data_IF_704879425158
#
_entry.id   IF_704879425158
#
_cell.length_a   1.000
_cell.length_b   1.000
_cell.length_c   1.000
_cell.angle_alpha   90.00
_cell.angle_beta   90.00
_cell.angle_gamma   90.00
#
_symmetry.space_group_name_H-M   'P 1'
#
loop_
_entity.id
_entity.type
_entity.pdbx_description
1 polymer ?
#
# COMPACT_ATOMS: atom_id res chain seq x y z
N UNK A 1 -4.85 6.48 -11.80
CA UNK A 1 -4.52 4.61 -11.59
C UNK A 1 -3.49 4.49 -12.41
N UNK A 2 -2.34 4.94 -12.31
CA UNK A 2 -1.01 4.28 -12.81
C UNK A 2 -0.63 2.71 -12.92
N UNK A 3 -1.18 1.85 -12.48
CA UNK A 3 -0.91 0.38 -12.76
C UNK A 3 -2.16 0.48 -13.23
N UNK A 4 -2.82 0.28 -13.90
CA UNK A 4 -4.39 0.19 -14.61
C UNK A 4 -5.64 0.16 -14.32
N UNK A 5 -6.86 0.30 -14.87
CA UNK A 5 -8.39 0.51 -14.97
C UNK A 5 -8.79 -0.30 -15.38
N UNK A 6 -9.72 -0.86 -14.58
CA UNK A 6 -11.05 -1.54 -15.21
C UNK A 6 -11.52 -1.76 -16.64
N UNK A 7 -11.42 -0.01 -17.43
CA UNK A 7 -12.25 0.25 -18.26
C UNK A 7 -11.10 0.70 -18.89
N UNK A 8 -9.68 1.05 -19.25
CA UNK A 8 -9.15 1.31 -19.93
C UNK A 8 -7.52 0.38 -20.08
N UNK A 9 -7.41 -0.48 -19.24
CA UNK A 9 -6.84 -1.64 -19.04
C UNK A 9 -5.57 -0.84 -18.21
N UNK A 10 -4.40 -1.26 -18.76
CA UNK A 10 -2.67 -0.45 -18.67
C UNK A 10 -2.90 1.13 -19.67
N UNK A 11 -2.50 1.68 -18.72
CA UNK A 11 -1.93 3.39 -18.78
C UNK A 11 -0.52 3.30 -19.72
N UNK A 12 -0.34 3.83 -20.71
CA UNK A 12 0.80 4.17 -21.40
C UNK A 12 1.66 4.95 -20.49
N UNK A 13 3.12 4.64 -20.06
CA UNK A 13 3.81 5.50 -19.74
C UNK A 13 4.27 7.04 -19.66
N UNK A 14 4.20 7.17 -21.13
CA UNK A 14 3.84 8.71 -21.56
C UNK A 14 3.11 9.22 -21.23
N UNK A 15 1.60 9.26 -20.81
CA UNK A 15 0.59 9.26 -20.66
C UNK A 15 0.66 9.74 -19.05
N UNK A 16 1.25 9.00 -18.14
CA UNK A 16 1.47 8.88 -16.62
C UNK A 16 2.68 10.01 -16.35
N UNK A 17 3.42 10.43 -17.46
CA UNK A 17 4.32 11.14 -17.14
C UNK A 17 4.42 12.60 -17.51
N UNK A 18 3.09 12.54 -18.70
CA UNK A 18 2.38 13.84 -18.61
C UNK A 18 1.24 14.50 -17.62
N UNK A 19 1.12 13.56 -17.21
CA UNK A 19 -0.02 13.92 -16.43
C UNK A 19 0.85 14.46 -15.04
N UNK A 20 2.27 13.86 -14.49
CA UNK A 20 3.31 14.38 -13.65
C UNK A 20 3.88 15.58 -14.20
N UNK A 21 4.30 16.16 -15.34
CA UNK A 21 4.68 17.39 -16.29
C UNK A 21 4.04 17.81 -15.38
N UNK A 22 2.42 18.33 -15.73
CA UNK A 22 1.06 19.07 -15.53
C UNK A 22 1.12 19.54 -13.81
N UNK A 23 1.43 18.14 -13.11
CA UNK A 23 1.36 18.77 -11.61
C UNK A 23 2.54 19.48 -11.47
N UNK A 24 4.03 19.54 -12.17
CA UNK A 24 5.05 19.53 -11.94
C UNK A 24 5.16 21.36 -12.15
N UNK A 25 4.25 21.54 -13.37
CA UNK A 25 4.08 23.02 -14.34
C UNK A 25 3.14 23.95 -13.14
N UNK A 26 2.29 23.46 -12.27
CA UNK A 26 1.72 24.10 -11.02
C UNK A 26 1.82 23.97 -10.08
N UNK A 27 3.02 23.88 -9.98
CA UNK A 27 4.13 23.61 -8.58
C UNK A 27 3.83 22.35 -7.14
N UNK A 28 3.19 21.36 -8.12
CA UNK A 28 2.92 20.29 -7.44
C UNK A 28 4.01 19.28 -7.00
N UNK A 29 4.37 19.38 -6.15
CA UNK A 29 6.22 18.37 -5.88
C UNK A 29 5.90 17.10 -4.63
N UNK A 30 4.29 16.56 -4.59
CA UNK A 30 4.13 15.54 -3.36
C UNK A 30 2.63 15.26 -4.04
N UNK A 31 3.29 13.74 -4.59
CA UNK A 31 2.42 12.97 -5.37
C UNK A 31 2.05 11.47 -5.11
N UNK A 32 1.02 11.21 -5.13
CA UNK A 32 0.63 9.11 -4.44
C UNK A 32 0.30 8.55 -6.08
N UNK A 33 1.13 7.91 -6.13
CA UNK A 33 0.54 6.66 -6.94
C UNK A 33 -0.02 5.66 -6.64
N UNK A 34 -1.68 5.56 -6.88
CA UNK A 34 -2.57 4.95 -6.40
C UNK A 34 -2.71 3.52 -7.46
N UNK A 35 -3.01 2.42 -6.24
CA UNK A 35 -3.40 0.74 -7.67
C UNK A 35 -4.74 0.66 -6.83
N UNK A 36 -5.94 1.95 -7.09
CA UNK A 36 -7.53 2.16 -6.70
C UNK A 36 -8.05 0.95 -6.90
N UNK A 37 -7.23 0.40 -8.28
CA UNK A 37 -7.92 -0.89 -8.62
C UNK A 37 -7.73 -2.41 -8.04
N UNK A 38 -6.38 -2.43 -7.23
CA UNK A 38 -6.11 -3.37 -7.16
C UNK A 38 -5.83 -4.40 -8.58
N UNK A 39 -4.91 -3.64 -9.61
CA UNK A 39 -5.04 -4.47 -10.76
C UNK A 39 -3.20 -4.58 -10.95
N UNK A 40 -2.58 -3.59 -9.90
CA UNK A 40 -1.13 -3.84 -9.87
C UNK A 40 -0.39 -4.83 -9.51
N UNK A 41 0.53 -5.64 -10.08
CA UNK A 41 1.53 -6.16 -10.33
C UNK A 41 3.19 -6.08 -9.74
N UNK A 42 3.88 -6.67 -8.96
CA UNK A 42 5.00 -6.30 -8.59
C UNK A 42 6.43 -5.89 -9.41
N UNK A 43 5.82 -6.57 -10.67
CA UNK A 43 7.46 -6.47 -11.53
C UNK A 43 6.79 -4.61 -12.12
N UNK A 44 5.80 -4.81 -12.72
CA UNK A 44 5.04 -3.59 -13.06
C UNK A 44 5.13 -2.25 -12.25
N UNK A 45 5.12 -2.41 -10.85
CA UNK A 45 5.14 -1.40 -9.87
C UNK A 45 6.79 -0.66 -9.42
N UNK A 46 7.73 -2.12 -9.54
CA UNK A 46 8.94 -2.17 -9.48
C UNK A 46 9.05 -1.03 -10.58
N UNK A 47 8.78 -1.60 -11.81
CA UNK A 47 9.05 -0.83 -13.16
C UNK A 47 8.85 0.84 -13.22
N UNK A 48 7.41 1.14 -12.82
CA UNK A 48 6.89 2.54 -12.96
C UNK A 48 7.80 2.92 -11.69
N UNK A 49 8.09 2.53 -10.54
CA UNK A 49 8.77 3.29 -8.95
C UNK A 49 9.45 3.63 -9.69
N UNK A 50 10.69 2.85 -10.18
CA UNK A 50 12.27 2.75 -10.96
C UNK A 50 12.05 3.76 -11.94
N UNK A 51 11.15 3.89 -13.05
CA UNK A 51 11.28 4.85 -13.50
C UNK A 51 10.71 6.58 -13.15
N UNK A 52 10.03 6.90 -12.15
CA UNK A 52 9.56 7.94 -11.93
C UNK A 52 10.16 8.25 -10.87
N UNK A 53 11.16 7.41 -10.05
CA UNK A 53 12.36 7.97 -9.16
C UNK A 53 13.21 8.86 -9.74
N UNK A 54 13.70 8.03 -11.12
CA UNK A 54 14.84 8.34 -11.76
C UNK A 54 14.54 9.80 -12.90
N UNK A 55 13.26 9.77 -13.06
CA UNK A 55 12.56 11.18 -14.25
C UNK A 55 12.49 12.09 -13.40
N UNK A 56 12.10 12.19 -11.98
CA UNK A 56 11.70 13.31 -11.55
C UNK A 56 11.74 12.90 -10.35
N UNK A 57 13.19 13.75 -10.04
CA UNK A 57 13.95 12.92 -8.66
C UNK A 57 13.72 14.49 -7.45
N UNK A 58 12.86 15.12 -8.02
CA UNK A 58 12.63 16.78 -7.39
C UNK A 58 10.68 16.12 -6.57
N UNK A 59 10.27 14.69 -6.41
CA UNK A 59 8.68 14.75 -6.37
C UNK A 59 9.40 14.18 -5.32
N UNK A 60 8.67 14.15 -4.15
CA UNK A 60 7.93 13.62 -3.05
C UNK A 60 7.01 12.45 -3.48
N UNK A 61 7.34 11.07 -3.39
CA UNK A 61 6.57 9.69 -3.81
C UNK A 61 5.87 9.28 -2.64
N UNK A 62 4.50 9.46 -2.92
CA UNK A 62 3.76 8.31 -1.98
C UNK A 62 2.85 7.16 -2.74
N UNK A 63 2.83 5.76 -2.02
CA UNK A 63 2.24 4.63 -2.75
C UNK A 63 1.12 4.60 -1.90
N UNK A 64 0.07 4.17 -2.59
CA UNK A 64 -1.11 3.49 -2.32
C UNK A 64 -1.41 1.96 -2.70
N UNK A 65 -1.78 1.19 -2.05
CA UNK A 65 -2.34 0.03 -2.99
C UNK A 65 -3.43 -0.71 -2.09
N UNK A 66 -4.36 -0.99 -2.73
CA UNK A 66 -5.32 -1.71 -2.50
C UNK A 66 -4.99 -3.40 -2.65
N UNK A 67 -5.67 -4.32 -1.56
CA UNK A 67 -5.69 -5.59 -1.42
C UNK A 67 -6.15 -6.45 -1.98
N UNK A 68 -7.07 -5.61 -2.93
CA UNK A 68 -8.18 -6.48 -3.68
C UNK A 68 -8.17 -7.62 -4.53
N UNK A 69 -6.81 -7.76 -4.85
CA UNK A 69 -6.02 -9.12 -5.28
C UNK A 69 -5.25 -10.16 -4.65
N UNK A 70 -5.25 -9.34 -2.86
CA UNK A 70 -4.02 -9.87 -2.70
C UNK A 70 -2.38 -9.95 -2.65
N UNK A 71 -2.37 -8.90 -3.63
CA UNK A 71 -0.90 -8.58 -3.96
C UNK A 71 -0.61 -7.35 -3.55
N UNK A 72 -1.00 -6.86 -2.59
CA UNK A 72 -0.77 -5.19 -2.31
C UNK A 72 0.83 -5.29 -1.35
N UNK A 73 0.64 -6.58 -0.47
CA UNK A 73 2.20 -6.74 0.28
C UNK A 73 3.43 -6.95 -0.91
N UNK A 74 3.15 -7.91 -2.14
CA UNK A 74 3.91 -8.01 -3.03
C UNK A 74 4.36 -6.90 -3.58
N UNK A 75 3.86 -5.95 -3.75
CA UNK A 75 3.66 -4.53 -4.62
C UNK A 75 4.64 -3.77 -3.36
N UNK A 76 4.21 -3.63 -2.26
CA UNK A 76 5.15 -2.67 -1.58
C UNK A 76 6.56 -3.26 -1.44
N UNK A 77 6.60 -4.18 -1.87
CA UNK A 77 8.15 -5.01 -1.65
C UNK A 77 9.01 -4.36 -2.67
N UNK A 78 7.81 -4.81 -3.64
CA UNK A 78 8.86 -4.26 -5.11
C UNK A 78 8.33 -2.74 -4.97
N UNK A 79 8.01 -2.02 -4.53
CA UNK A 79 7.89 -0.23 -4.52
C UNK A 79 9.70 -0.16 -3.64
N UNK A 80 9.62 -0.82 -2.76
CA UNK A 80 10.64 -0.52 -1.88
C UNK A 80 11.57 -0.84 -2.56
N UNK A 81 11.98 -2.00 -3.14
CA UNK A 81 13.13 -2.48 -3.61
C UNK A 81 13.29 -1.20 -5.16
N UNK A 82 12.13 -0.19 -5.55
CA UNK A 82 12.60 0.39 -6.53
C UNK A 82 13.03 1.94 -5.71
N UNK A 83 13.24 1.64 -4.31
CA UNK A 83 13.78 3.04 -3.37
C UNK A 83 12.43 4.01 -3.21
N UNK A 84 11.26 3.44 -3.35
CA UNK A 84 10.10 3.77 -2.44
C UNK A 84 9.55 3.70 -0.92
N UNK A 85 9.71 5.00 -0.31
CA UNK A 85 9.59 4.83 1.34
C UNK A 85 8.80 5.56 1.72
N UNK A 86 7.28 5.92 1.43
CA UNK A 86 6.25 6.13 1.70
C UNK A 86 5.08 5.83 1.22
N UNK A 87 4.36 4.79 2.12
CA UNK A 87 2.96 3.93 1.98
C UNK A 87 2.00 5.16 2.62
N UNK A 88 0.51 4.54 2.34
CA UNK A 88 -0.45 5.12 2.66
C UNK A 88 -0.89 3.67 3.27
N UNK A 89 -1.50 3.60 3.89
CA UNK A 89 -2.28 2.12 4.57
C UNK A 89 -3.66 2.63 5.19
N UNK A 90 -4.51 1.57 5.93
CA UNK A 90 -5.69 1.49 6.40
C UNK A 90 -5.36 0.88 7.92
N UNK A 91 -5.70 1.26 9.14
CA UNK A 91 -5.99 0.34 9.93
C UNK A 91 -7.48 -0.75 9.56
N UNK A 92 -6.93 -2.15 10.06
CA UNK A 92 -7.57 -3.28 9.13
C UNK A 92 -7.72 -3.31 8.02
N UNK A 93 -7.49 -3.15 7.10
CA UNK A 93 -7.14 -2.35 6.21
C UNK A 93 -8.91 -1.84 5.25
N UNK A 94 -9.13 -1.18 6.27
CA UNK A 94 -10.80 -0.20 5.87
C UNK A 94 -10.65 0.64 4.77
N UNK A 95 -11.56 0.64 3.68
CA UNK A 95 -11.64 1.69 3.04
C UNK A 95 -11.77 0.78 1.73
N UNK A 96 -12.24 1.29 0.37
CA UNK A 96 -12.38 0.64 -0.58
C UNK A 96 -13.00 1.71 -1.82
N UNK A 97 -13.19 1.23 -3.18
CA UNK A 97 -13.57 1.68 -3.91
C UNK A 97 -14.93 1.63 -4.58
N UNK A 98 -16.02 2.09 -4.51
CA UNK A 98 -17.56 1.89 -4.55
C UNK A 98 -17.79 1.67 -6.47
N UNK A 99 -16.57 2.33 -6.61
CA UNK A 99 -16.97 2.26 -7.94
C UNK A 99 -16.39 1.29 -8.91
N UNK A 100 -15.48 0.12 -8.28
CA UNK A 100 -14.50 -0.46 -8.53
C UNK A 100 -15.25 -1.78 -8.10
N UNK A 101 -15.78 -2.17 -9.16
CA UNK A 101 -16.55 -4.11 -8.75
C UNK A 101 -15.23 -5.08 -7.71
N UNK A 102 -15.98 -5.34 -7.10
CA UNK A 102 -15.44 -6.56 -6.32
C UNK A 102 -14.06 -5.69 -5.55
N UNK A 103 -13.83 -4.18 -5.44
CA UNK A 103 -12.99 -3.81 -4.72
C UNK A 103 -12.93 -3.82 -2.99
N UNK A 104 -12.24 -4.91 -2.58
CA UNK A 104 -11.79 -5.02 -1.27
C UNK A 104 -11.29 -3.50 -0.86
N UNK A 105 -10.74 -3.19 0.68
CA UNK A 105 -10.23 -2.56 1.10
C UNK A 105 -8.99 -2.04 0.76
N UNK A 106 -8.38 -1.26 1.44
CA UNK A 106 -6.84 -0.79 1.73
C UNK A 106 -6.01 -1.68 1.94
N UNK A 107 -4.61 -1.99 1.77
CA UNK A 107 -4.04 -2.91 2.05
C UNK A 107 -3.87 -2.55 4.35
N UNK A 108 -3.59 -3.30 4.91
CA UNK A 108 -3.75 -3.47 6.60
C UNK A 108 -2.41 -2.62 6.87
N UNK A 109 -2.81 -1.51 7.57
CA UNK A 109 -1.40 -0.92 8.11
C UNK A 109 -0.24 -2.00 9.24
N UNK A 110 -1.46 -2.64 10.23
CA UNK A 110 -0.67 -3.50 10.99
C UNK A 110 0.01 -4.77 10.02
N UNK A 111 -0.73 -5.34 8.84
CA UNK A 111 -0.05 -6.34 8.74
C UNK A 111 1.16 -5.52 7.68
N UNK A 112 1.59 -4.29 6.79
CA UNK A 112 2.51 -3.88 6.24
C UNK A 112 3.31 -3.76 7.74
N UNK A 113 3.18 -2.85 8.61
CA UNK A 113 4.24 -2.71 9.94
C UNK A 113 4.97 -3.88 9.95
N UNK A 114 3.86 -4.95 10.23
CA UNK A 114 4.57 -6.29 10.83
C UNK A 114 5.88 -7.40 10.02
N UNK A 115 5.01 -6.60 8.52
CA UNK A 115 6.10 -7.29 7.28
C UNK A 115 7.16 -6.74 6.90
N UNK A 116 7.31 -5.37 7.85
CA UNK A 116 8.76 -4.36 7.81
C UNK A 116 9.36 -5.16 9.10
N UNK A 117 8.83 -4.79 10.25
CA UNK A 117 9.06 -5.11 11.40
C UNK A 117 10.08 -6.54 11.51
N UNK A 118 9.34 -7.84 10.87
CA UNK A 118 9.90 -8.91 10.33
C UNK A 118 11.29 -9.35 9.49
N UNK A 119 11.09 -8.41 8.29
CA UNK A 119 12.14 -7.93 7.58
C UNK A 119 13.72 -7.16 7.79
N UNK A 120 13.16 -6.65 8.75
CA UNK A 120 14.36 -5.71 9.58
C UNK A 120 14.30 -4.07 9.17
N UNK A 121 13.11 -3.99 8.86
CA UNK A 121 12.64 -2.58 8.19
C UNK A 121 12.15 -1.79 9.49
N UNK A 122 12.73 -0.78 9.71
CA UNK A 122 12.21 0.29 10.57
C UNK A 122 11.53 0.84 10.46
N UNK A 123 10.25 1.06 10.93
CA UNK A 123 9.06 2.19 10.86
C UNK A 123 8.92 3.69 11.80
N UNK A 124 9.33 2.77 12.71
CA UNK A 124 9.41 3.51 14.09
C UNK A 124 7.88 3.71 14.71
N UNK A 125 7.39 2.35 13.93
CA UNK A 125 5.59 2.34 14.20
C UNK A 125 5.75 1.32 15.03
N UNK A 126 4.80 1.37 16.44
CA UNK A 126 4.77 0.09 17.47
C UNK A 126 3.46 -0.47 16.57
N UNK A 127 3.93 -1.92 15.96
CA UNK A 127 2.67 -2.49 15.62
C UNK A 127 1.29 -3.31 16.41
N UNK A 128 1.75 -3.22 18.31
CA UNK A 128 0.97 -4.09 18.75
C UNK A 128 -0.11 -2.58 19.24
N UNK A 129 0.38 -1.44 19.06
CA UNK A 129 -0.31 0.11 19.43
C UNK A 129 -1.30 -0.20 18.33
N UNK A 130 -0.89 0.12 16.90
CA UNK A 130 -1.89 -0.09 15.78
C UNK A 130 -2.93 -1.17 15.95
N UNK A 131 -2.25 -2.68 16.29
CA UNK A 131 -3.60 -3.86 16.33
C UNK A 131 -4.49 -3.58 17.66
N UNK A 132 -4.13 -2.53 18.32
CA UNK A 132 -5.22 -2.27 19.45
C UNK A 132 -5.85 -1.10 19.05
N UNK A 133 -5.52 -0.48 18.50
CA UNK A 133 -6.19 0.62 17.86
C UNK A 133 -7.24 -0.05 16.43
N UNK A 134 -6.91 -0.76 15.83
CA UNK A 134 -7.49 -1.90 14.56
C UNK A 134 -8.54 -2.48 15.54
N UNK A 135 -8.45 -3.26 16.67
CA UNK A 135 -9.67 -3.73 17.40
C UNK A 135 -9.86 -3.09 17.89
N UNK A 136 -10.19 -2.05 18.44
CA UNK A 136 -11.34 -0.42 18.93
C UNK A 136 -12.32 -0.58 17.52
N UNK A 137 -11.34 -0.27 16.45
CA UNK A 137 -12.28 0.19 15.23
C UNK A 137 -12.94 -1.09 14.62
N UNK A 138 -12.57 -2.15 15.02
CA UNK A 138 -13.48 -3.42 14.58
C UNK A 138 -14.65 -3.40 15.57
N UNK A 139 -14.67 -3.17 17.13
CA UNK A 139 -15.60 -2.93 18.14
C UNK A 139 -16.51 -1.97 17.80
N UNK A 140 -16.37 -0.98 17.69
CA UNK A 140 -17.50 0.40 17.15
C UNK A 140 -17.85 0.21 15.64
N UNK A 141 -17.32 -0.62 14.45
CA UNK A 141 -17.72 -1.18 13.18
C UNK A 141 -18.72 -2.10 13.41
N UNK A 142 -18.72 -3.06 14.71
CA UNK A 142 -19.45 -4.19 14.57
C UNK A 142 -19.00 -5.16 13.84
N UNK A 143 -17.56 -5.13 12.86
CA UNK A 143 -17.79 -6.74 12.37
C UNK A 143 -15.75 -6.62 12.62
N UNK A 144 -15.57 -7.87 12.18
CA UNK A 144 -14.08 -8.35 11.72
C UNK A 144 -13.68 -7.43 10.51
N UNK A 145 -12.37 -6.98 10.12
CA UNK A 145 -11.74 -6.51 9.00
C UNK A 145 -10.74 -7.59 8.59
N UNK A 146 -10.38 -7.11 7.33
CA UNK A 146 -9.32 -7.97 6.55
C UNK A 146 -7.79 -8.08 6.87
N UNK A 147 -7.80 -7.58 8.11
CA UNK A 147 -5.93 -7.90 8.76
C UNK A 147 -5.69 -9.27 8.99
N UNK A 148 -4.89 -9.70 8.53
CA UNK A 148 -3.63 -11.37 9.21
C UNK A 148 -3.45 -11.16 10.31
N UNK A 149 -3.08 -10.06 10.17
CA UNK A 149 -2.20 -10.11 12.03
C UNK A 149 -3.28 -9.75 13.10
N UNK A 150 -4.00 -9.10 13.02
CA UNK A 150 -5.41 -9.04 13.85
C UNK A 150 -5.83 -10.26 14.25
N UNK A 151 -5.78 -11.10 13.35
CA UNK A 151 -6.64 -12.85 13.35
C UNK A 151 -5.29 -13.78 13.53
N UNK A 152 -4.13 -13.56 13.33
CA UNK A 152 -3.24 -14.76 13.59
C UNK A 152 -2.33 -14.00 14.92
N UNK A 153 -2.09 -12.70 15.45
CA UNK A 153 -1.33 -12.62 16.51
C UNK A 153 0.27 -11.98 15.72
N UNK A 154 1.20 -11.70 16.27
CA UNK A 154 2.86 -11.14 15.77
C UNK A 154 3.08 -12.96 16.26
N UNK A 155 4.35 -13.05 15.29
CA UNK A 155 5.06 -14.44 15.33
C UNK A 155 6.08 -14.37 16.46
N UNK A 156 6.18 -13.31 16.86
CA UNK A 156 7.03 -13.62 18.48
C UNK A 156 5.65 -14.06 19.56
N UNK A 157 4.38 -13.65 19.26
CA UNK A 157 3.30 -14.64 20.63
C UNK A 157 3.68 -16.15 20.60
N UNK A 158 3.79 -16.65 19.67
CA UNK A 158 3.83 -17.84 18.84
C UNK A 158 5.23 -18.52 20.25
N UNK A 159 6.27 -18.03 19.85
CA UNK A 159 7.42 -18.39 20.39
C UNK A 159 7.69 -18.35 21.92
N UNK A 160 6.73 -17.89 22.37
CA UNK A 160 6.46 -17.74 23.87
C UNK A 160 5.30 -18.56 24.48
N UNK A 161 5.20 -19.57 23.27
CA UNK A 161 3.97 -20.62 23.89
C UNK A 161 4.34 -21.98 23.33
N UNK A 162 5.56 -22.01 23.45
CA UNK A 162 6.36 -23.28 23.27
C UNK A 162 7.62 -23.74 23.94
N UNK A 163 7.41 -22.87 25.32
CA UNK A 163 8.54 -23.58 26.42
C UNK A 163 7.41 -24.54 27.67
#
# INVERSE_FOLDING_TARGET
>A
MPFGSPWDGRIPQSEIDSIIDAYLDVGITEISLSDTSGMGVPNQVYEMCSHVHTKFPTVSWWLHFHNTRGVAMANIMAAMEAGMTRFDTSFGGLGGCPFVPGAAGNISSEDVIHMCDESGITTGIDVRKVMAISRKVQTILGHTTDSYLLRAGCSSDLLQTVK
#
